data_IF_900162228104
#
_entry.id   IF_900162228104
#
_cell.length_a   1.000
_cell.length_b   1.000
_cell.length_c   1.000
_cell.angle_alpha   90.00
_cell.angle_beta   90.00
_cell.angle_gamma   90.00
#
_symmetry.space_group_name_H-M   'P 1'
#
loop_
_entity.id
_entity.type
_entity.pdbx_description
1 polymer ?
#
# COMPACT_ATOMS: atom_id res chain seq x y z
N UNK A 1 51.95 -23.18 -62.15
CA UNK A 1 52.53 -23.11 -60.79
C UNK A 1 52.13 -22.07 -60.53
N UNK A 2 51.05 -21.99 -60.22
CA UNK A 2 50.84 -20.67 -59.36
C UNK A 2 51.83 -20.59 -57.98
N UNK A 3 52.68 -19.62 -57.69
CA UNK A 3 52.99 -19.45 -56.21
C UNK A 3 51.83 -19.02 -55.91
N UNK A 4 51.08 -19.61 -54.56
CA UNK A 4 50.30 -19.01 -53.57
C UNK A 4 51.30 -18.01 -52.62
N UNK A 5 51.09 -16.58 -52.69
CA UNK A 5 51.32 -16.18 -52.03
C UNK A 5 50.83 -15.79 -50.67
N UNK A 6 51.60 -16.36 -49.95
CA UNK A 6 50.60 -16.45 -48.62
C UNK A 6 51.11 -15.14 -47.83
N UNK A 7 50.22 -13.78 -47.32
CA UNK A 7 50.79 -12.69 -46.94
C UNK A 7 51.57 -12.84 -45.63
N UNK A 8 52.53 -12.25 -46.14
CA UNK A 8 53.16 -11.69 -45.00
C UNK A 8 52.69 -10.87 -43.54
N UNK A 9 51.71 -11.32 -43.35
CA UNK A 9 50.73 -10.92 -42.35
C UNK A 9 51.01 -10.61 -40.90
N UNK A 10 52.44 -11.97 -40.51
CA UNK A 10 53.08 -12.56 -39.35
C UNK A 10 54.06 -11.70 -39.31
N UNK A 11 54.62 -11.22 -40.49
CA UNK A 11 55.90 -10.40 -40.27
C UNK A 11 55.88 -8.38 -40.04
N UNK A 12 54.80 -8.34 -41.05
CA UNK A 12 54.12 -7.07 -40.69
C UNK A 12 53.66 -6.67 -39.22
N UNK A 13 53.25 -7.81 -38.87
CA UNK A 13 52.61 -7.34 -37.31
C UNK A 13 53.26 -7.49 -36.49
N UNK A 14 54.42 -8.10 -36.51
CA UNK A 14 55.56 -8.19 -35.05
C UNK A 14 56.40 -6.21 -35.73
N UNK A 15 56.54 -6.03 -36.94
CA UNK A 15 57.63 -4.74 -37.09
C UNK A 15 56.48 -3.55 -36.45
N UNK A 16 54.83 -3.82 -36.92
CA UNK A 16 54.11 -2.91 -36.47
C UNK A 16 53.78 -2.62 -35.23
N UNK A 17 53.83 -3.57 -34.20
CA UNK A 17 53.73 -3.99 -32.87
C UNK A 17 54.69 -3.59 -31.96
N UNK A 18 56.11 -3.54 -32.59
CA UNK A 18 57.34 -3.06 -32.34
C UNK A 18 56.98 -1.28 -32.33
N UNK A 19 56.88 -0.93 -33.54
CA UNK A 19 56.56 0.98 -33.58
C UNK A 19 55.50 1.30 -32.59
N UNK A 20 54.99 0.64 -32.10
CA UNK A 20 53.27 0.90 -31.40
C UNK A 20 53.40 0.19 -30.15
N UNK A 21 54.25 -0.61 -29.56
CA UNK A 21 54.07 -0.68 -28.18
C UNK A 21 53.64 -0.08 -27.52
N UNK A 22 54.21 1.42 -27.60
CA UNK A 22 53.76 2.14 -26.27
C UNK A 22 52.91 2.59 -26.18
N UNK A 23 52.16 2.65 -27.17
CA UNK A 23 50.58 3.60 -27.36
C UNK A 23 49.63 1.84 -27.03
N UNK A 24 50.39 0.88 -27.10
CA UNK A 24 49.21 -0.37 -26.72
C UNK A 24 49.24 -0.68 -25.33
N UNK A 25 50.62 -0.27 -25.27
CA UNK A 25 50.84 -0.68 -23.35
C UNK A 25 49.90 0.67 -22.77
N UNK A 26 49.78 1.74 -23.41
CA UNK A 26 49.17 2.76 -22.87
C UNK A 26 47.57 2.42 -22.99
N UNK A 27 47.32 1.96 -24.06
CA UNK A 27 45.65 1.57 -24.12
C UNK A 27 45.22 0.66 -23.40
N UNK A 28 45.91 -0.54 -22.96
CA UNK A 28 45.67 -1.60 -22.65
C UNK A 28 45.80 -1.36 -21.36
N UNK A 29 46.59 -0.02 -20.59
CA UNK A 29 46.76 0.08 -19.28
C UNK A 29 45.49 1.21 -19.34
N UNK A 30 44.79 1.98 -19.59
CA UNK A 30 43.72 2.62 -20.10
C UNK A 30 42.21 2.05 -19.42
N UNK A 31 42.33 0.80 -20.67
CA UNK A 31 41.14 0.00 -20.59
C UNK A 31 41.25 -1.32 -18.94
N UNK A 32 42.74 -1.20 -18.68
CA UNK A 32 42.60 -1.78 -17.11
C UNK A 32 41.89 -0.96 -16.41
N UNK A 33 42.33 0.54 -16.09
CA UNK A 33 42.10 1.52 -15.37
C UNK A 33 40.55 1.67 -15.14
N UNK A 34 39.97 2.01 -16.40
CA UNK A 34 38.14 1.46 -16.60
C UNK A 34 37.95 0.97 -16.33
N UNK A 35 38.16 -0.37 -16.72
CA UNK A 35 37.47 -1.39 -15.93
C UNK A 35 37.84 -1.62 -14.72
N UNK A 36 38.75 -1.41 -13.65
CA UNK A 36 38.93 -1.56 -12.49
C UNK A 36 37.93 -0.38 -12.11
N UNK A 37 37.69 0.73 -12.47
CA UNK A 37 36.91 2.00 -12.01
C UNK A 37 35.51 1.55 -12.30
N UNK A 38 35.06 0.36 -12.89
CA UNK A 38 33.99 0.25 -13.60
C UNK A 38 33.50 -1.03 -12.52
N UNK A 39 34.54 -1.63 -12.25
CA UNK A 39 34.21 -3.14 -10.94
C UNK A 39 33.98 -2.34 -9.52
N UNK A 40 35.15 -1.71 -9.45
CA UNK A 40 35.09 -0.41 -7.88
C UNK A 40 33.58 -0.04 -7.53
N UNK A 41 32.94 1.00 -8.87
CA UNK A 41 31.88 1.35 -8.96
C UNK A 41 30.20 0.47 -8.84
N UNK A 42 30.15 -0.93 -9.45
CA UNK A 42 29.69 -1.96 -9.48
C UNK A 42 29.88 -2.50 -7.75
N UNK A 43 31.05 -2.69 -7.13
CA UNK A 43 30.71 -2.93 -5.76
C UNK A 43 30.35 -2.40 -4.72
N UNK A 44 30.75 -1.00 -4.74
CA UNK A 44 30.50 0.00 -3.94
C UNK A 44 28.17 0.00 -4.22
N UNK A 45 28.06 0.51 -5.49
CA UNK A 45 26.36 0.28 -5.63
C UNK A 45 25.75 -1.02 -5.19
N UNK A 46 26.28 -2.31 -5.49
CA UNK A 46 26.06 -3.89 -4.90
C UNK A 46 25.85 -3.63 -3.06
N UNK A 47 27.08 -3.41 -2.33
CA UNK A 47 27.35 -3.18 -1.38
C UNK A 47 26.05 -1.94 -0.38
N UNK A 48 25.80 -0.87 -1.18
CA UNK A 48 24.38 0.31 -1.09
C UNK A 48 23.22 -0.09 -1.00
N UNK A 49 23.02 -1.05 -2.13
CA UNK A 49 21.85 -1.54 -1.92
C UNK A 49 21.56 -2.87 -1.07
N UNK A 50 22.84 -3.43 -1.03
CA UNK A 50 22.56 -4.07 0.26
C UNK A 50 22.38 -3.65 1.64
N UNK A 51 23.11 -2.72 1.91
CA UNK A 51 22.41 -2.18 3.08
C UNK A 51 20.99 -1.67 3.17
N UNK A 52 20.99 -0.91 1.82
CA UNK A 52 19.51 -0.34 2.41
C UNK A 52 18.56 -1.42 1.94
N UNK A 53 18.60 -2.53 1.70
CA UNK A 53 17.22 -3.68 1.24
C UNK A 53 17.53 -4.35 3.26
N UNK A 54 18.79 -4.17 3.67
CA UNK A 54 18.46 -4.73 5.06
C UNK A 54 18.17 -3.88 5.70
N UNK A 55 18.16 -2.22 6.17
CA UNK A 55 17.00 -1.55 6.53
C UNK A 55 15.79 -1.95 6.55
N UNK A 56 15.65 -1.93 5.38
CA UNK A 56 13.64 -2.13 5.33
C UNK A 56 13.41 -4.06 6.03
N UNK A 57 14.54 -5.21 5.54
CA UNK A 57 14.05 -6.09 6.08
C UNK A 57 14.47 -6.17 7.85
N UNK A 58 14.71 -5.26 8.24
CA UNK A 58 14.74 -5.11 9.76
C UNK A 58 13.29 -4.68 10.40
N UNK A 59 13.12 -3.68 9.82
CA UNK A 59 11.67 -3.27 9.97
C UNK A 59 10.54 -4.82 9.88
N UNK A 60 10.51 -5.33 9.05
CA UNK A 60 9.87 -6.92 8.45
C UNK A 60 10.37 -7.70 10.22
N UNK A 61 11.29 -7.44 10.34
CA UNK A 61 11.85 -8.24 11.19
C UNK A 61 11.57 -7.83 12.82
N UNK A 62 11.04 -6.85 13.25
CA UNK A 62 10.40 -6.28 14.53
C UNK A 62 9.61 -7.01 14.93
N UNK A 63 9.96 -7.59 16.46
CA UNK A 63 9.60 -8.15 17.36
C UNK A 63 8.48 -7.22 18.07
N UNK A 64 8.02 -6.68 17.33
CA UNK A 64 6.81 -5.80 18.12
C UNK A 64 5.44 -6.08 16.91
N UNK A 65 4.39 -6.08 18.00
CA UNK A 65 3.00 -6.66 17.64
C UNK A 65 2.33 -5.18 17.56
N UNK A 66 3.05 -3.77 17.99
CA UNK A 66 2.80 -2.68 17.75
C UNK A 66 2.90 -2.29 16.64
N UNK A 67 1.59 -2.25 15.50
CA UNK A 67 1.59 -1.72 14.26
C UNK A 67 2.41 -0.08 13.74
N UNK A 68 2.24 0.98 15.15
CA UNK A 68 2.36 2.23 14.95
C UNK A 68 4.02 2.09 15.03
N UNK A 69 4.56 1.05 16.06
CA UNK A 69 5.84 1.41 16.15
C UNK A 69 6.72 0.75 14.57
N UNK A 70 5.83 -0.11 14.15
CA UNK A 70 6.46 -0.44 12.50
C UNK A 70 6.05 0.60 11.15
N UNK A 71 4.52 1.22 11.46
CA UNK A 71 4.88 2.77 10.33
C UNK A 71 5.87 3.49 10.77
N UNK A 72 6.36 3.93 12.11
CA UNK A 72 7.29 5.05 12.56
C UNK A 72 8.76 4.29 11.93
N UNK A 73 8.74 3.10 11.78
CA UNK A 73 10.07 2.37 11.28
C UNK A 73 10.55 2.95 9.90
N UNK A 74 9.51 2.54 9.40
CA UNK A 74 9.15 2.26 7.83
C UNK A 74 9.41 4.12 7.39
N UNK A 75 8.70 5.12 8.23
CA UNK A 75 9.06 6.07 8.02
C UNK A 75 10.42 6.81 8.15
N UNK A 76 11.33 6.31 9.24
CA UNK A 76 12.50 6.19 9.61
C UNK A 76 12.96 5.60 8.16
N UNK A 77 13.04 4.41 7.90
CA UNK A 77 13.98 3.83 6.70
C UNK A 77 13.85 4.53 5.51
N UNK A 78 12.23 4.73 5.14
CA UNK A 78 12.11 6.41 4.27
C UNK A 78 12.30 7.13 4.03
N UNK A 79 13.59 8.41 5.28
CA UNK A 79 13.79 9.14 5.54
C UNK A 79 15.23 8.68 5.27
N UNK A 80 16.11 8.08 6.04
CA UNK A 80 17.40 7.85 5.65
C UNK A 80 18.05 7.06 4.61
N UNK A 81 17.09 6.78 3.71
CA UNK A 81 17.50 5.80 2.54
C UNK A 81 16.82 7.42 1.34
N UNK A 82 16.57 8.14 1.61
CA UNK A 82 16.41 8.99 0.48
C UNK A 82 17.23 8.97 -0.97
N UNK A 83 16.00 9.30 -1.78
CA UNK A 83 17.22 8.78 -2.95
C UNK A 83 16.99 7.45 -3.56
N UNK A 84 17.41 6.49 -2.65
CA UNK A 84 17.16 4.73 -3.16
C UNK A 84 16.10 3.76 -3.15
N UNK A 85 16.05 3.04 -4.26
CA UNK A 85 14.38 2.42 -4.23
C UNK A 85 13.71 1.92 -3.02
N UNK A 86 14.87 1.77 -2.01
CA UNK A 86 14.33 1.12 -0.79
C UNK A 86 13.06 2.47 0.08
N UNK A 87 13.81 3.49 0.11
CA UNK A 87 13.02 4.66 0.20
C UNK A 87 11.41 4.49 -0.07
N UNK A 88 11.32 4.44 -1.65
CA UNK A 88 10.26 4.72 -2.24
C UNK A 88 9.67 3.47 -1.99
N UNK A 89 9.74 1.84 -1.05
CA UNK A 89 8.94 1.17 -0.92
C UNK A 89 8.87 1.25 0.40
N UNK A 90 9.70 2.21 1.42
CA UNK A 90 9.46 1.96 2.90
C UNK A 90 8.12 3.00 3.11
N UNK A 91 8.74 4.35 2.16
CA UNK A 91 7.24 5.08 2.61
C UNK A 91 5.65 5.00 2.08
N UNK A 92 5.37 3.58 0.85
CA UNK A 92 4.25 3.11 0.61
C UNK A 92 3.70 2.01 1.62
N UNK A 93 4.65 1.50 2.19
CA UNK A 93 4.66 0.46 3.57
C UNK A 93 4.10 1.11 4.71
N UNK A 94 4.82 2.16 5.34
CA UNK A 94 4.64 2.90 6.03
C UNK A 94 3.36 3.53 6.05
N UNK A 95 2.97 4.47 4.51
CA UNK A 95 1.23 4.75 4.58
C UNK A 95 0.70 4.26 4.73
N UNK A 96 0.63 2.45 4.22
CA UNK A 96 -0.64 1.84 3.95
C UNK A 96 -0.53 1.24 5.69
N UNK A 97 0.60 1.20 6.57
CA UNK A 97 0.32 0.79 8.34
C UNK A 97 -0.25 2.00 9.32
N UNK A 98 0.02 3.09 8.94
CA UNK A 98 -0.45 4.14 9.32
C UNK A 98 -2.20 4.37 8.96
N UNK A 99 -2.37 3.83 7.66
CA UNK A 99 -3.60 3.60 6.89
C UNK A 99 -4.75 2.62 8.18
N UNK A 100 -3.69 1.22 8.30
CA UNK A 100 -4.20 0.13 8.84
C UNK A 100 -4.68 0.63 10.55
N UNK A 101 -3.92 1.57 10.92
CA UNK A 101 -4.03 1.76 12.93
C UNK A 101 -4.65 3.12 12.50
N UNK A 102 -5.74 3.92 11.48
CA UNK A 102 -6.42 4.52 11.36
C UNK A 102 -5.89 5.55 11.68
N UNK A 103 -4.68 5.91 10.81
CA UNK A 103 -4.08 7.35 11.57
C UNK A 103 -4.33 8.04 10.16
N UNK A 104 -5.32 8.59 9.66
CA UNK A 104 -5.49 9.15 8.59
C UNK A 104 -4.50 10.21 8.21
N UNK A 105 -4.46 11.07 9.26
CA UNK A 105 -3.02 12.05 8.60
C UNK A 105 -1.34 11.88 8.55
N UNK A 106 -1.51 11.34 9.26
CA UNK A 106 0.11 10.71 8.63
C UNK A 106 -0.30 9.55 7.44
N UNK A 107 -0.88 8.58 7.57
CA UNK A 107 -1.08 8.54 5.91
C UNK A 107 -1.13 8.98 4.56
N UNK A 108 -2.10 9.89 5.00
CA UNK A 108 -2.50 11.25 3.65
C UNK A 108 -0.85 11.55 3.32
N UNK A 109 -0.26 12.30 4.50
CA UNK A 109 0.79 12.67 4.17
C UNK A 109 2.06 12.22 3.86
N UNK A 110 2.12 11.15 4.09
CA UNK A 110 2.76 9.95 3.34
C UNK A 110 2.78 9.07 2.13
N UNK A 111 1.06 9.04 1.64
CA UNK A 111 0.66 9.13 0.44
C UNK A 111 0.92 10.39 -0.37
N UNK A 112 1.16 11.76 0.13
CA UNK A 112 1.19 12.80 -0.65
C UNK A 112 2.50 13.34 -0.94
N UNK A 113 3.49 12.59 -0.01
CA UNK A 113 4.94 12.51 -0.72
C UNK A 113 5.54 11.61 -1.24
N UNK A 114 5.21 10.52 -1.42
CA UNK A 114 5.22 8.92 -2.39
C UNK A 114 4.53 10.25 -4.15
N UNK A 115 3.28 10.85 -3.99
CA UNK A 115 3.16 10.94 -4.96
C UNK A 115 3.81 12.30 -5.86
N UNK A 116 4.84 12.96 -5.17
CA UNK A 116 5.38 13.99 -5.21
C UNK A 116 6.31 13.99 -5.43
N UNK A 117 7.22 12.75 -4.90
CA UNK A 117 8.70 12.09 -5.48
C UNK A 117 8.65 11.01 -6.06
N UNK A 118 7.86 10.22 -6.37
CA UNK A 118 7.21 9.00 -7.41
C UNK A 118 6.24 8.86 -8.21
N UNK A 119 5.76 10.47 -8.46
CA UNK A 119 4.40 10.21 -9.39
C UNK A 119 4.67 9.46 -10.54
N UNK A 120 5.31 9.04 -11.03
CA UNK A 120 5.60 7.54 -12.13
C UNK A 120 6.15 6.00 -11.55
N UNK A 121 6.17 6.07 -10.23
CA UNK A 121 6.43 4.88 -9.60
C UNK A 121 5.49 4.01 -9.36
N UNK A 122 5.73 2.52 -8.82
CA UNK A 122 5.25 1.20 -9.29
C UNK A 122 4.02 1.12 -8.74
N UNK A 123 4.01 1.74 -7.29
CA UNK A 123 3.01 1.94 -6.56
C UNK A 123 2.38 3.54 -6.70
N UNK A 124 2.28 4.36 -7.51
CA UNK A 124 1.84 5.40 -7.75
C UNK A 124 -0.56 5.37 -7.41
N UNK A 125 -1.01 4.61 -8.56
CA UNK A 125 -2.27 4.44 -8.37
C UNK A 125 -2.72 4.11 -7.06
N UNK A 126 -1.82 3.16 -6.57
CA UNK A 126 -2.12 2.27 -5.14
C UNK A 126 -1.74 3.66 -4.16
N UNK A 127 -1.07 4.62 -3.90
CA UNK A 127 -1.11 6.02 -3.36
C UNK A 127 -1.61 6.96 -3.73
N UNK A 128 -2.59 6.88 -4.84
CA UNK A 128 -3.85 7.82 -4.85
C UNK A 128 -4.97 7.09 -4.33
N UNK A 129 -5.09 5.79 -4.61
CA UNK A 129 -5.85 5.12 -3.86
C UNK A 129 -6.23 5.44 -2.40
N UNK A 130 -4.72 5.11 -1.78
CA UNK A 130 -4.45 5.05 0.00
C UNK A 130 -5.23 6.95 0.40
N UNK A 131 -4.56 7.98 -0.54
CA UNK A 131 -4.91 9.10 -0.16
C UNK A 131 -6.17 9.51 -0.46
N UNK A 132 -6.64 8.78 -1.51
CA UNK A 132 -8.21 9.30 -1.27
C UNK A 132 -9.41 8.44 -0.55
N UNK A 133 -8.78 6.71 0.02
CA UNK A 133 -9.54 6.48 0.97
C UNK A 133 -9.27 7.54 2.58
N UNK A 134 -8.17 8.24 2.75
CA UNK A 134 -7.86 8.84 3.70
C UNK A 134 -8.84 10.07 3.83
N UNK A 135 -9.38 11.10 2.68
CA UNK A 135 -9.72 11.81 2.20
C UNK A 135 -11.32 11.51 2.99
N UNK A 136 -11.74 10.33 2.31
CA UNK A 136 -13.16 9.92 2.61
C UNK A 136 -13.43 10.09 4.19
N UNK A 137 -12.37 9.33 4.77
CA UNK A 137 -12.12 8.85 5.90
C UNK A 137 -12.18 9.90 7.17
N UNK A 138 -11.23 11.17 6.75
CA UNK A 138 -11.56 12.68 7.16
C UNK A 138 -12.46 13.28 6.94
N UNK A 139 -13.70 13.04 6.07
CA UNK A 139 -14.85 13.84 5.72
C UNK A 139 -14.87 14.37 4.27
N UNK A 140 -13.83 14.47 4.06
CA UNK A 140 -13.94 14.85 2.04
C UNK A 140 -14.09 13.91 1.12
N UNK A 141 -15.83 13.24 1.54
CA UNK A 141 -15.41 12.21 1.04
C UNK A 141 -15.79 13.06 -0.82
N UNK A 142 -16.12 13.98 -1.44
CA UNK A 142 -16.54 14.38 -2.52
C UNK A 142 -15.02 14.14 -3.48
N UNK A 143 -13.82 14.59 -2.57
CA UNK A 143 -12.55 14.63 -3.18
C UNK A 143 -12.37 13.47 -3.53
N UNK A 144 -12.57 12.11 -2.38
CA UNK A 144 -12.42 10.95 -2.84
C UNK A 144 -12.89 9.84 -4.12
N UNK A 145 -14.42 10.61 -4.16
CA UNK A 145 -14.97 9.93 -5.39
C UNK A 145 -14.38 10.32 -6.89
N UNK A 146 -13.78 11.65 -6.75
CA UNK A 146 -13.33 12.13 -7.77
C UNK A 146 -12.07 11.19 -8.34
N UNK A 147 -11.39 11.02 -7.16
CA UNK A 147 -9.96 10.19 -6.76
C UNK A 147 -10.35 8.77 -7.78
N UNK A 148 -11.43 8.40 -6.74
CA UNK A 148 -12.09 6.94 -6.80
C UNK A 148 -12.09 6.37 -8.43
N UNK A 149 -13.12 7.44 -9.47
CA UNK A 149 -13.55 7.65 -10.45
C UNK A 149 -12.29 7.97 -11.77
N UNK A 150 -11.53 8.57 -11.35
CA UNK A 150 -10.10 8.21 -11.89
C UNK A 150 -9.61 7.04 -12.20
N UNK A 151 -9.56 6.41 -10.97
CA UNK A 151 -8.52 4.69 -10.73
C UNK A 151 -9.91 3.73 -11.45
N UNK A 152 -10.85 4.29 -11.72
CA UNK A 152 -11.77 3.22 -12.83
C UNK A 152 -11.50 2.93 -13.68
N UNK A 153 -10.45 3.59 -14.45
CA UNK A 153 -9.93 3.46 -15.71
C UNK A 153 -7.97 3.22 -15.79
N UNK A 154 -7.99 2.70 -14.51
CA UNK A 154 -6.60 2.07 -14.42
C UNK A 154 -6.02 0.88 -14.99
N UNK A 155 -4.60 0.93 -15.16
CA UNK A 155 -4.15 -0.38 -15.99
C UNK A 155 -3.93 -1.11 -15.21
N UNK A 156 -3.84 -0.80 -13.47
CA UNK A 156 -3.53 -2.15 -12.70
C UNK A 156 -5.18 -2.23 -12.53
N UNK A 157 -5.61 -3.99 -12.93
CA UNK A 157 -6.34 -4.28 -12.69
C UNK A 157 -7.23 -4.42 -11.50
N UNK A 158 -6.01 -4.57 -9.73
CA UNK A 158 -6.33 -4.71 -9.19
C UNK A 158 -6.81 -3.04 -8.10
N UNK A 159 -6.26 -2.28 -8.58
CA UNK A 159 -6.76 -0.86 -8.49
C UNK A 159 -7.95 -0.77 -9.00
N UNK A 160 -8.30 -0.95 -10.22
CA UNK A 160 -9.50 -0.38 -10.78
C UNK A 160 -10.82 -1.10 -9.90
N UNK A 161 -10.53 -2.38 -9.95
CA UNK A 161 -11.52 -3.28 -9.01
C UNK A 161 -12.07 -2.34 -7.69
N UNK A 162 -10.75 -2.38 -6.96
CA UNK A 162 -10.74 -1.85 -5.58
C UNK A 162 -11.42 -0.16 -5.71
N UNK A 163 -11.38 0.24 -6.71
CA UNK A 163 -11.50 1.93 -6.88
C UNK A 163 -12.93 1.49 -7.04
N UNK A 164 -13.52 1.08 -8.02
CA UNK A 164 -14.84 0.89 -8.46
C UNK A 164 -16.05 0.23 -7.72
N UNK A 165 -15.29 -0.59 -6.48
CA UNK A 165 -16.19 -1.01 -5.06
C UNK A 165 -16.30 0.17 -3.83
N UNK A 166 -15.18 0.70 -3.56
CA UNK A 166 -14.69 2.09 -3.37
C UNK A 166 -15.56 3.32 -3.89
N UNK A 167 -15.89 3.69 -4.95
CA UNK A 167 -16.72 4.40 -5.62
C UNK A 167 -18.43 4.25 -5.49
N UNK A 168 -18.47 2.71 -5.38
CA UNK A 168 -19.72 2.60 -5.42
C UNK A 168 -20.52 2.68 -3.42
N UNK A 169 -19.52 2.17 -3.03
CA UNK A 169 -19.57 2.59 -1.61
C UNK A 169 -19.54 3.87 -0.76
N UNK A 170 -18.71 4.86 -1.43
CA UNK A 170 -18.96 6.62 -1.54
C UNK A 170 -20.20 6.80 -1.86
N UNK A 171 -20.68 6.43 -2.81
CA UNK A 171 -22.07 6.81 -3.55
C UNK A 171 -23.00 6.35 -3.04
N UNK A 172 -23.30 5.27 -1.76
CA UNK A 172 -24.24 5.33 -1.20
C UNK A 172 -24.69 6.14 -0.31
N UNK A 173 -26.12 6.65 -0.20
CA UNK A 173 -26.36 7.33 1.29
C UNK A 173 -27.36 6.61 1.85
N UNK A 174 -26.73 6.46 3.07
CA UNK A 174 -27.19 5.78 4.07
C UNK A 174 -28.53 6.84 4.23
N UNK A 175 -29.32 6.36 4.41
CA UNK A 175 -30.58 6.55 5.16
C UNK A 175 -30.07 7.07 6.91
N UNK A 176 -30.71 8.08 6.80
CA UNK A 176 -30.16 8.70 8.28
C UNK A 176 -31.00 7.59 9.35
N UNK A 177 -30.71 7.01 10.63
CA UNK A 177 -30.89 6.03 11.38
C UNK A 177 -32.26 6.77 11.79
N UNK A 178 -33.11 6.75 11.54
CA UNK A 178 -34.36 7.30 11.90
C UNK A 178 -34.28 6.67 13.32
N UNK A 179 -33.98 7.80 14.36
CA UNK A 179 -34.04 7.04 15.46
C UNK A 179 -35.55 6.08 16.12
N UNK A 180 -35.35 5.31 16.41
CA UNK A 180 -36.27 4.22 16.29
C UNK A 180 -37.83 4.92 16.59
N UNK A 181 -38.39 4.98 15.86
CA UNK A 181 -40.28 5.42 16.33
C UNK A 181 -40.32 5.17 18.10
N UNK A 182 -40.76 6.15 18.60
CA UNK A 182 -41.10 6.20 20.28
C UNK A 182 -42.04 4.77 20.56
N UNK A 183 -40.95 4.15 21.14
CA UNK A 183 -42.03 2.89 21.66
C UNK A 183 -43.53 3.40 21.75
N UNK A 184 -44.64 3.17 21.81
CA UNK A 184 -45.34 3.36 22.02
C UNK A 184 -45.84 3.15 23.19
N UNK A 185 -45.67 3.80 24.37
CA UNK A 185 -45.71 3.95 25.74
C UNK A 185 -47.16 3.23 25.67
N UNK A 186 -47.96 1.96 26.00
CA UNK A 186 -49.19 1.83 26.32
C UNK A 186 -50.20 2.57 26.79
N UNK A 187 -50.91 3.40 26.33
CA UNK A 187 -51.82 4.44 26.88
C UNK A 187 -52.02 3.67 28.58
N UNK A 188 -52.21 4.26 29.28
CA UNK A 188 -52.53 3.86 30.59
C UNK A 188 -53.85 3.12 30.41
N UNK A 189 -54.11 1.69 30.91
CA UNK A 189 -55.20 1.20 30.45
C UNK A 189 -56.32 1.81 31.31
N UNK A 190 -57.13 2.43 30.55
CA UNK A 190 -58.53 2.55 31.01
C UNK A 190 -58.82 2.01 32.24
N UNK A 191 -59.68 1.90 33.18
CA UNK A 191 -60.30 1.45 34.01
C UNK A 191 -61.03 0.22 33.33
N UNK A 192 -60.93 -1.41 33.54
CA UNK A 192 -61.71 -1.73 33.63
C UNK A 192 -62.49 -2.16 34.51
N UNK A 193 -63.62 -1.53 33.89
CA UNK A 193 -65.44 -1.76 35.06
C UNK A 193 -65.36 -2.93 34.93
N UNK A 194 -64.95 -3.85 36.16
CA UNK A 194 -65.09 -5.04 36.80
C UNK A 194 -66.72 -5.61 36.30
N UNK A 195 -66.39 -6.78 36.10
CA UNK A 195 -67.96 -7.53 35.62
C UNK A 195 -68.75 -7.75 36.78
N UNK A 196 -70.26 -7.19 36.62
CA UNK A 196 -70.77 -7.59 37.64
C UNK A 196 -70.90 -9.20 37.80
N UNK A 197 -71.09 -9.48 38.99
CA UNK A 197 -70.99 -10.85 38.79
C UNK A 197 -72.80 -11.08 39.46
N UNK A 198 -73.23 -11.33 38.29
CA UNK A 198 -75.16 -12.34 38.52
C UNK A 198 -74.55 -13.19 39.22
N UNK A 199 -75.02 -13.11 40.92
CA UNK A 199 -75.16 -14.42 41.58
C UNK A 199 -76.66 -14.99 41.33
N UNK A 200 -75.86 -16.24 40.43
CA UNK A 200 -77.07 -17.54 40.72
C UNK A 200 -77.02 -18.47 41.82
N UNK A 201 -78.34 -18.28 42.52
CA UNK A 201 -78.04 -19.20 43.74
C UNK A 201 -77.92 -20.86 43.27
N UNK A 202 -76.78 -21.47 44.25
CA UNK A 202 -76.60 -22.85 44.39
C UNK A 202 -78.14 -23.37 45.22
N UNK A 203 -78.50 -24.44 43.98
CA UNK A 203 -79.12 -25.32 45.04
C UNK A 203 -78.81 -26.50 45.22
N UNK A 204 -78.23 -27.22 46.55
CA UNK A 204 -77.53 -27.89 47.36
C UNK A 204 -78.41 -29.46 47.21
N UNK A 205 -78.20 -30.37 46.77
CA UNK A 205 -78.96 -31.57 47.00
C UNK A 205 -77.70 -32.28 48.07
N UNK A 206 -78.66 -32.80 49.49
CA UNK A 206 -78.49 -33.38 50.90
C UNK A 206 -78.27 -35.02 50.06
N UNK A 207 -77.30 -35.57 50.57
CA UNK A 207 -77.04 -37.14 50.30
C UNK A 207 -77.35 -38.12 51.36
N UNK A 208 -78.39 -38.71 50.82
CA UNK A 208 -79.14 -39.99 51.87
C UNK A 208 -78.33 -41.08 51.90
N UNK A 209 -78.32 -41.46 53.14
CA UNK A 209 -77.32 -42.11 53.43
C UNK A 209 -77.88 -43.80 53.05
N UNK A 210 -76.76 -44.86 52.48
CA UNK A 210 -77.46 -46.05 52.90
C UNK A 210 -75.89 -46.78 52.63
#
# INVERSE_FOLDING_TARGET
MSESSEPDILFNGAEWFEENKCKLINSALLIIVVLAGWQLYKKNVSETKAVSESALFSVLNLETTNRVDIAEAYDKVSADQEGKPVAERALILGAKTWLEVSNYEKAQSDFEKYLANYSSGLWASEASLGQAICKEATGDVAAAINVYQSLTNSVDTAIQSRAKKLLEAAQVQLEPLTSKPPVAVPSPAQPVEAPQQQASPLAVPVPEKK
#
